data_IF_898966929966
#
_entry.id   IF_898966929966
#
_cell.length_a   1.000
_cell.length_b   1.000
_cell.length_c   1.000
_cell.angle_alpha   90.00
_cell.angle_beta   90.00
_cell.angle_gamma   90.00
#
_symmetry.space_group_name_H-M   'P 1'
#
loop_
_entity.id
_entity.type
_entity.pdbx_description
1 polymer ?
#
# COMPACT_ATOMS: atom_id res chain seq x y z
N UNK A 1 5.40 22.89 -65.89
CA UNK A 1 4.20 23.46 -65.80
C UNK A 1 4.12 22.60 -64.02
N UNK A 2 4.03 23.35 -62.81
CA UNK A 2 3.46 23.48 -61.88
C UNK A 2 2.04 23.33 -62.12
N UNK A 3 1.95 22.10 -61.27
CA UNK A 3 0.33 22.53 -60.26
C UNK A 3 0.25 21.35 -59.09
N UNK A 4 0.57 22.87 -58.03
CA UNK A 4 0.37 22.60 -56.36
C UNK A 4 -1.05 21.86 -56.33
N UNK A 5 -1.41 20.61 -55.44
CA UNK A 5 -2.61 20.49 -55.04
C UNK A 5 -2.52 19.85 -53.42
N UNK A 6 -1.60 20.90 -52.33
CA UNK A 6 -1.84 20.48 -50.89
C UNK A 6 -3.58 21.04 -50.70
N UNK A 7 -3.97 19.75 -50.34
CA UNK A 7 -4.95 19.25 -49.52
C UNK A 7 -4.76 19.04 -48.01
N UNK A 8 -5.35 19.61 -46.83
CA UNK A 8 -5.36 19.76 -45.77
C UNK A 8 -6.53 19.00 -45.28
N UNK A 9 -6.52 18.01 -45.07
CA UNK A 9 -7.76 17.13 -44.64
C UNK A 9 -7.59 17.80 -42.63
N UNK A 10 -8.94 18.44 -42.56
CA UNK A 10 -9.23 18.95 -41.51
C UNK A 10 -9.56 18.05 -40.85
N UNK A 11 -8.96 17.91 -39.62
CA UNK A 11 -9.46 16.79 -38.30
C UNK A 11 -10.46 17.50 -38.08
N UNK A 12 -11.53 16.56 -37.63
CA UNK A 12 -12.74 17.27 -36.79
C UNK A 12 -12.30 17.40 -35.91
N UNK A 13 -12.28 18.86 -35.19
CA UNK A 13 -12.61 19.27 -33.71
C UNK A 13 -13.14 18.04 -32.73
N UNK A 14 -12.47 17.45 -32.19
CA UNK A 14 -12.62 16.81 -30.96
C UNK A 14 -13.56 17.44 -29.85
N UNK A 15 -15.03 17.02 -29.73
CA UNK A 15 -15.88 17.72 -29.02
C UNK A 15 -15.00 17.52 -27.63
N UNK A 16 -14.43 18.59 -27.00
CA UNK A 16 -14.05 18.85 -25.85
C UNK A 16 -15.01 18.17 -24.73
N UNK A 17 -15.57 17.35 -24.21
CA UNK A 17 -16.35 17.12 -23.21
C UNK A 17 -15.66 17.79 -22.14
N UNK A 18 -16.50 18.75 -21.54
CA UNK A 18 -16.21 19.75 -20.55
C UNK A 18 -16.82 18.25 -19.28
N UNK A 19 -15.68 18.41 -18.73
CA UNK A 19 -15.70 17.66 -17.02
C UNK A 19 -17.00 18.13 -15.81
N UNK A 20 -18.01 17.18 -15.94
CA UNK A 20 -19.05 17.48 -15.44
C UNK A 20 -18.12 18.22 -13.88
N UNK A 21 -19.25 18.74 -12.73
CA UNK A 21 -18.41 19.63 -11.86
C UNK A 21 -17.49 18.20 -10.67
N UNK A 22 -16.17 17.98 -11.22
CA UNK A 22 -15.48 17.29 -10.63
C UNK A 22 -15.03 17.61 -9.65
N UNK A 23 -15.48 16.53 -8.68
CA UNK A 23 -15.29 16.61 -6.99
C UNK A 23 -13.73 16.86 -6.92
N UNK A 24 -13.16 17.78 -6.34
CA UNK A 24 -11.70 18.38 -6.79
C UNK A 24 -10.62 17.25 -5.68
N UNK A 25 -9.59 16.60 -6.98
CA UNK A 25 -9.05 15.77 -6.70
C UNK A 25 -8.42 15.57 -5.46
N UNK A 26 -8.18 16.91 -4.50
CA UNK A 26 -8.27 16.87 -3.22
C UNK A 26 -9.01 16.60 -2.13
N UNK A 27 -10.31 16.69 -2.75
CA UNK A 27 -10.91 15.87 -1.49
C UNK A 27 -11.45 14.49 -1.89
N UNK A 28 -11.35 13.93 -3.04
CA UNK A 28 -10.72 13.03 -3.55
C UNK A 28 -9.20 11.99 -2.64
N UNK A 29 -8.24 12.50 -2.53
CA UNK A 29 -6.86 12.46 -1.78
C UNK A 29 -7.44 12.36 -0.51
N UNK A 30 -8.04 12.88 0.32
CA UNK A 30 -8.52 12.97 1.75
C UNK A 30 -9.46 12.13 1.99
N UNK A 31 -10.32 11.71 1.26
CA UNK A 31 -11.18 10.81 1.46
C UNK A 31 -10.54 9.31 1.32
N UNK A 32 -9.82 9.31 0.23
CA UNK A 32 -8.97 8.25 0.31
C UNK A 32 -7.78 7.43 1.37
N UNK A 33 -7.29 8.82 1.72
CA UNK A 33 -6.39 8.63 3.26
C UNK A 33 -7.25 8.31 4.16
N UNK A 34 -8.63 8.87 4.66
CA UNK A 34 -9.60 8.14 5.37
C UNK A 34 -10.04 6.95 5.23
N UNK A 35 -10.14 6.64 4.12
CA UNK A 35 -10.44 5.45 3.82
C UNK A 35 -9.23 3.98 4.06
N UNK A 36 -7.89 4.21 3.34
CA UNK A 36 -7.19 3.70 4.22
C UNK A 36 -6.33 3.49 5.41
N UNK A 37 -6.82 4.72 6.41
CA UNK A 37 -6.86 4.40 7.57
C UNK A 37 -7.42 4.09 8.56
N UNK A 38 -8.54 3.44 7.82
CA UNK A 38 -9.78 2.51 8.78
C UNK A 38 -9.08 1.17 8.59
N UNK A 39 -8.35 0.48 7.45
CA UNK A 39 -7.54 -0.71 7.43
C UNK A 39 -7.70 -1.39 8.69
N UNK A 40 -6.73 -1.00 9.44
CA UNK A 40 -6.05 -1.30 10.82
C UNK A 40 -6.82 -1.93 11.95
N UNK A 41 -7.94 -0.33 12.07
CA UNK A 41 -9.28 -0.66 12.65
C UNK A 41 -9.91 -2.01 12.64
N UNK A 42 -10.22 -2.16 11.15
CA UNK A 42 -10.84 -3.46 10.76
C UNK A 42 -10.36 -4.53 10.91
N UNK A 43 -9.10 -4.66 10.75
CA UNK A 43 -7.98 -6.15 11.33
C UNK A 43 -8.31 -5.75 12.66
N UNK A 44 -8.45 -5.03 13.50
CA UNK A 44 -8.39 -4.98 15.15
C UNK A 44 -9.70 -5.35 15.41
N UNK A 45 -10.73 -5.03 15.06
CA UNK A 45 -12.11 -5.58 14.82
C UNK A 45 -12.15 -6.85 14.93
N UNK A 46 -11.65 -7.70 13.69
CA UNK A 46 -11.41 -9.23 13.29
C UNK A 46 -11.16 -9.78 14.39
N UNK A 47 -12.04 -11.05 14.79
CA UNK A 47 -11.61 -12.31 15.61
C UNK A 47 -10.83 -13.48 14.46
N UNK A 48 -10.99 -12.91 13.06
CA UNK A 48 -9.99 -13.92 12.15
C UNK A 48 -8.93 -14.09 12.41
N UNK A 49 -8.08 -15.06 12.38
CA UNK A 49 -6.91 -14.68 11.89
C UNK A 49 -6.13 -14.02 10.88
N UNK A 50 -5.22 -13.22 11.34
CA UNK A 50 -4.61 -12.25 10.58
C UNK A 50 -4.28 -13.02 8.72
N UNK A 51 -4.10 -14.08 8.88
CA UNK A 51 -3.58 -14.21 7.03
C UNK A 51 -4.89 -14.34 6.75
N UNK A 52 -5.76 -14.96 7.33
CA UNK A 52 -7.89 -15.23 6.47
C UNK A 52 -7.96 -14.06 6.30
N UNK A 53 -7.85 -12.66 7.65
CA UNK A 53 -8.54 -11.36 7.46
C UNK A 53 -7.92 -11.04 6.02
N UNK A 54 -6.12 -10.73 6.02
CA UNK A 54 -5.69 -10.39 4.59
C UNK A 54 -5.96 -11.50 3.14
N UNK A 55 -6.31 -12.53 3.47
CA UNK A 55 -6.83 -13.25 2.25
C UNK A 55 -7.91 -13.11 1.82
N UNK A 56 -9.08 -12.84 2.16
CA UNK A 56 -10.23 -12.29 2.06
C UNK A 56 -10.47 -10.62 1.58
N UNK A 57 -9.49 -10.32 2.15
CA UNK A 57 -9.09 -8.31 1.87
C UNK A 57 -8.86 -8.55 0.49
N UNK A 58 -8.06 -9.39 0.17
CA UNK A 58 -7.17 -9.31 -1.27
C UNK A 58 -7.98 -10.26 -2.14
N UNK A 59 -8.65 -11.44 -1.64
CA UNK A 59 -9.67 -11.92 -2.40
C UNK A 59 -11.24 -11.02 -3.17
N UNK A 60 -11.25 -10.52 -2.07
CA UNK A 60 -12.47 -9.63 -2.82
C UNK A 60 -12.41 -8.17 -3.36
N UNK A 61 -10.79 -7.70 -3.12
CA UNK A 61 -9.97 -6.70 -3.92
C UNK A 61 -9.88 -7.14 -5.54
N UNK A 62 -9.39 -8.37 -5.91
CA UNK A 62 -9.47 -9.20 -6.56
C UNK A 62 -10.60 -9.40 -7.54
N UNK A 63 -11.33 -9.62 -7.05
CA UNK A 63 -12.95 -10.42 -8.15
C UNK A 63 -13.15 -9.44 -8.66
N UNK A 64 -13.57 -8.23 -8.60
CA UNK A 64 -13.99 -7.17 -9.34
C UNK A 64 -13.00 -6.26 -10.08
N UNK A 65 -11.61 -6.52 -10.07
CA UNK A 65 -10.35 -6.26 -10.81
C UNK A 65 -10.47 -7.15 -12.09
N UNK A 66 -10.38 -8.86 -11.64
CA UNK A 66 -9.96 -9.80 -12.28
C UNK A 66 -11.44 -9.50 -13.83
N UNK A 67 -12.89 -9.28 -13.22
CA UNK A 67 -13.82 -9.39 -14.38
C UNK A 67 -14.11 -8.20 -15.02
N UNK A 68 -13.06 -7.24 -14.84
CA UNK A 68 -12.60 -5.75 -15.79
C UNK A 68 -11.95 -6.59 -16.48
N UNK A 69 -10.81 -7.24 -16.14
CA UNK A 69 -9.42 -7.46 -16.80
C UNK A 69 -10.10 -8.57 -17.61
N UNK A 70 -10.74 -9.46 -17.67
CA UNK A 70 -10.86 -10.22 -18.20
C UNK A 70 -11.50 -9.75 -20.00
N UNK A 71 -12.74 -8.97 -19.31
CA UNK A 71 -13.90 -8.26 -20.17
C UNK A 71 -13.03 -7.58 -21.03
N UNK A 72 -11.90 -6.15 -20.26
CA UNK A 72 -11.46 -5.79 -21.38
C UNK A 72 -9.85 -5.37 -21.41
N UNK A 73 -9.19 -6.19 -21.04
CA UNK A 73 -7.66 -6.60 -20.83
C UNK A 73 -7.49 -8.53 -21.84
N UNK A 74 -8.17 -9.12 -21.86
CA UNK A 74 -8.13 -10.42 -22.19
C UNK A 74 -6.75 -10.45 -23.13
N UNK A 75 -6.88 -10.05 -23.91
CA UNK A 75 -5.77 -9.57 -24.96
C UNK A 75 -3.94 -9.81 -24.79
N UNK A 76 -4.47 -8.80 -23.45
CA UNK A 76 -2.87 -8.05 -22.75
C UNK A 76 -2.51 -9.23 -22.01
N UNK A 77 -3.40 -10.16 -21.77
CA UNK A 77 -2.78 -11.61 -20.64
C UNK A 77 -1.88 -12.32 -21.49
N UNK A 78 -2.52 -12.75 -22.71
CA UNK A 78 -1.53 -13.37 -24.18
C UNK A 78 -0.14 -12.85 -24.25
N UNK A 79 0.00 -11.90 -24.15
CA UNK A 79 1.17 -10.77 -24.39
C UNK A 79 2.09 -10.77 -23.25
N UNK A 80 1.96 -11.25 -21.80
CA UNK A 80 2.98 -11.26 -21.02
C UNK A 80 3.70 -12.45 -21.25
N UNK A 81 4.93 -11.65 -21.18
CA UNK A 81 6.31 -12.84 -21.21
C UNK A 81 6.14 -13.54 -20.37
N UNK A 82 6.86 -14.34 -20.45
CA UNK A 82 6.86 -15.97 -18.90
C UNK A 82 8.10 -15.21 -18.06
N UNK A 83 9.09 -14.10 -18.62
CA UNK A 83 9.81 -13.40 -17.55
C UNK A 83 8.79 -12.18 -16.49
N UNK A 84 8.44 -11.73 -17.33
CA UNK A 84 7.29 -10.65 -16.87
C UNK A 84 6.16 -11.34 -15.84
N UNK A 85 5.83 -12.27 -16.35
CA UNK A 85 4.96 -13.29 -15.26
C UNK A 85 5.17 -13.74 -14.16
N UNK A 86 6.87 -14.10 -14.01
CA UNK A 86 7.53 -14.62 -12.94
C UNK A 86 7.24 -13.47 -12.30
N UNK A 87 8.10 -12.30 -12.63
CA UNK A 87 8.37 -11.04 -12.27
C UNK A 87 7.01 -10.74 -10.96
N UNK A 88 5.95 -11.04 -11.62
CA UNK A 88 4.59 -10.23 -11.28
C UNK A 88 4.19 -11.36 -9.77
N UNK A 89 4.69 -12.70 -10.35
CA UNK A 89 4.47 -13.47 -9.13
C UNK A 89 5.15 -13.29 -8.36
N UNK A 90 6.58 -13.16 -8.07
CA UNK A 90 7.57 -12.89 -7.35
C UNK A 90 7.00 -11.30 -6.13
N UNK A 91 6.37 -10.37 -7.24
CA UNK A 91 5.77 -9.54 -6.39
C UNK A 91 4.72 -9.52 -6.02
N UNK A 92 3.62 -10.75 -6.44
CA UNK A 92 2.55 -11.19 -5.95
C UNK A 92 2.81 -11.57 -4.19
N UNK A 93 3.88 -12.51 -4.25
CA UNK A 93 4.36 -13.44 -2.90
C UNK A 93 5.10 -12.16 -1.73
N UNK A 94 5.60 -11.72 -1.99
CA UNK A 94 6.13 -10.13 -1.60
C UNK A 94 5.16 -9.31 -1.16
N UNK A 95 4.19 -9.08 -2.02
CA UNK A 95 2.61 -8.84 -1.09
C UNK A 95 1.62 -9.40 -0.21
N UNK A 96 1.86 -10.96 -0.66
CA UNK A 96 1.37 -11.99 0.33
C UNK A 96 1.85 -11.59 1.95
N UNK A 97 3.70 -11.47 2.03
CA UNK A 97 4.49 -11.39 2.73
C UNK A 97 4.04 -10.10 3.90
N UNK A 98 3.96 -9.23 3.05
CA UNK A 98 3.57 -7.78 3.01
C UNK A 98 2.43 -7.84 3.99
N UNK A 99 0.78 -8.63 3.68
CA UNK A 99 -0.45 -8.39 4.22
C UNK A 99 -0.14 -8.91 5.39
N UNK A 100 0.15 -10.55 5.43
CA UNK A 100 0.76 -11.46 6.27
C UNK A 100 1.18 -10.49 7.88
N UNK A 101 2.27 -10.32 7.21
CA UNK A 101 3.26 -9.53 8.67
C UNK A 101 2.67 -8.26 9.15
N UNK A 102 1.97 -7.44 8.18
CA UNK A 102 1.39 -6.32 8.81
C UNK A 102 0.32 -6.49 9.67
N UNK A 103 -0.56 -7.78 9.32
CA UNK A 103 -1.92 -7.97 9.58
C UNK A 103 -1.38 -8.60 11.01
N UNK A 104 -0.38 -9.12 11.34
CA UNK A 104 -0.43 -10.11 12.48
C UNK A 104 0.12 -9.07 13.36
N UNK A 105 1.09 -8.33 12.75
CA UNK A 105 1.42 -7.19 14.10
C UNK A 105 0.92 -6.25 14.94
N UNK A 106 -0.37 -6.15 14.02
CA UNK A 106 -1.49 -5.12 14.86
C UNK A 106 -2.07 -6.41 15.70
N UNK A 107 -1.86 -7.63 16.53
CA UNK A 107 -2.21 -8.34 17.11
C UNK A 107 -1.08 -7.85 18.54
N UNK A 108 0.12 -7.98 18.22
CA UNK A 108 1.24 -7.78 19.28
C UNK A 108 1.63 -6.56 19.31
N UNK A 109 1.36 -5.04 18.56
CA UNK A 109 1.99 -3.96 18.98
C UNK A 109 0.67 -3.20 18.81
N UNK A 110 0.95 -1.60 18.81
CA UNK A 110 -0.09 -0.43 18.96
C UNK A 110 -0.60 -0.01 16.89
N UNK A 111 -1.95 -0.22 17.39
CA UNK A 111 -2.36 0.35 16.04
C UNK A 111 -1.48 1.96 15.38
N UNK A 112 -1.02 2.55 16.47
CA UNK A 112 -0.10 3.97 15.85
C UNK A 112 1.23 3.36 15.29
N UNK A 113 2.17 2.55 16.36
CA UNK A 113 3.28 1.61 16.11
C UNK A 113 3.09 0.91 14.68
N UNK A 114 2.10 -0.03 14.46
CA UNK A 114 2.33 -0.68 13.43
C UNK A 114 2.12 -0.24 11.92
N UNK A 115 1.46 0.84 11.86
CA UNK A 115 1.35 1.71 10.66
C UNK A 115 2.07 2.80 10.49
N UNK A 116 2.76 3.23 11.31
CA UNK A 116 4.11 3.90 11.02
C UNK A 116 5.09 2.86 10.99
N UNK A 117 5.05 1.83 11.21
CA UNK A 117 6.49 1.36 11.07
C UNK A 117 6.29 0.58 9.63
N UNK A 118 5.10 -0.03 9.45
CA UNK A 118 4.64 -0.29 7.53
C UNK A 118 4.60 0.68 7.11
N UNK A 119 4.65 1.73 7.12
CA UNK A 119 5.34 2.95 6.36
C UNK A 119 6.52 3.34 5.98
N UNK A 120 7.13 2.83 6.87
CA UNK A 120 8.56 3.17 6.10
C UNK A 120 8.98 2.38 5.03
N UNK A 121 7.95 1.60 4.62
CA UNK A 121 8.27 1.00 3.20
C UNK A 121 9.31 1.99 2.31
N UNK A 122 8.90 3.38 1.94
CA UNK A 122 9.85 3.89 1.14
C UNK A 122 11.13 4.09 1.16
N UNK A 123 11.56 4.04 2.69
CA UNK A 123 13.27 3.90 2.92
C UNK A 123 14.04 2.99 2.33
N UNK A 124 13.10 1.19 2.14
CA UNK A 124 13.51 0.19 1.56
C UNK A 124 13.71 0.60 0.58
N UNK A 125 12.48 1.01 -0.23
CA UNK A 125 12.44 1.46 -1.90
C UNK A 125 14.15 2.21 -2.06
N UNK A 126 14.27 3.26 -1.49
CA UNK A 126 15.18 3.77 -2.02
C UNK A 126 16.42 2.89 -1.69
N UNK A 127 16.46 2.19 -0.80
CA UNK A 127 17.90 1.52 -0.50
C UNK A 127 17.73 0.59 -1.50
N UNK A 128 16.75 -0.62 -1.92
CA UNK A 128 16.41 -1.17 -3.15
C UNK A 128 16.94 -0.80 -4.48
N UNK A 129 16.37 0.43 -4.64
CA UNK A 129 16.38 1.46 -6.12
C UNK A 129 18.22 1.41 -5.81
N UNK A 130 18.75 1.72 -4.75
CA UNK A 130 20.11 1.99 -4.91
C UNK A 130 20.57 0.40 -5.40
N UNK A 131 20.66 -0.35 -4.85
CA UNK A 131 21.31 -2.15 -4.81
C UNK A 131 21.05 -2.03 -5.58
N UNK A 132 19.58 -2.55 -6.08
CA UNK A 132 19.40 -3.20 -8.17
C UNK A 132 19.16 -2.29 -8.77
N UNK A 133 19.00 -0.99 -8.90
CA UNK A 133 19.20 -0.38 -10.25
C UNK A 133 20.05 0.85 -10.37
N UNK A 134 20.63 0.81 -9.10
CA UNK A 134 22.33 1.88 -9.24
C UNK A 134 21.96 3.18 -9.14
N UNK A 135 20.62 3.24 -8.66
CA UNK A 135 20.13 4.62 -7.89
C UNK A 135 20.93 5.42 -7.27
N UNK A 136 21.69 6.92 -7.24
CA UNK A 136 22.61 7.43 -6.17
C UNK A 136 21.88 7.62 -4.96
N UNK A 137 22.28 7.56 -3.67
CA UNK A 137 22.13 7.79 -2.23
C UNK A 137 22.42 9.80 -2.64
N UNK A 138 21.61 10.29 -2.51
CA UNK A 138 21.45 11.99 -1.94
C UNK A 138 21.65 12.07 -0.63
N UNK A 139 22.69 13.05 -0.66
CA UNK A 139 22.63 13.25 0.92
C UNK A 139 21.32 13.30 1.84
N UNK A 140 20.27 14.09 1.22
CA UNK A 140 19.15 14.18 1.60
C UNK A 140 18.08 12.78 1.93
N UNK A 141 18.57 11.57 0.91
CA UNK A 141 18.28 10.16 1.00
C UNK A 141 18.62 9.82 2.22
N UNK A 142 20.13 9.57 2.25
CA UNK A 142 21.00 9.24 3.55
C UNK A 142 20.18 9.70 4.86
N UNK A 143 20.25 10.98 5.12
CA UNK A 143 19.69 11.93 6.33
C UNK A 143 18.39 11.12 6.56
N UNK A 144 17.68 10.96 5.68
CA UNK A 144 15.94 10.59 5.73
C UNK A 144 15.97 9.02 6.39
N UNK A 145 16.83 8.36 5.61
CA UNK A 145 16.99 7.19 6.16
C UNK A 145 17.63 6.83 7.49
N UNK A 146 18.49 8.11 8.07
CA UNK A 146 19.25 7.85 9.19
C UNK A 146 18.31 8.43 10.48
N UNK A 147 17.21 9.28 10.09
CA UNK A 147 16.37 9.91 11.06
C UNK A 147 15.40 8.99 11.05
N UNK A 148 14.72 8.39 10.02
CA UNK A 148 13.74 7.43 10.22
C UNK A 148 14.52 5.97 11.27
N UNK A 149 15.44 5.74 11.26
CA UNK A 149 15.95 4.37 12.07
C UNK A 149 16.04 5.13 13.73
N UNK A 150 16.67 6.27 13.90
CA UNK A 150 16.14 6.80 14.70
C UNK A 150 14.69 6.72 15.39
N UNK A 151 14.10 7.17 14.67
CA UNK A 151 12.65 7.52 15.32
C UNK A 151 12.16 5.98 16.04
N UNK A 152 12.12 4.86 14.72
CA UNK A 152 12.16 3.27 15.19
C UNK A 152 12.68 2.46 16.26
N UNK A 153 14.12 3.44 17.05
CA UNK A 153 14.64 3.75 17.65
C UNK A 153 14.14 3.75 19.22
N UNK A 154 13.57 4.96 18.86
CA UNK A 154 12.34 5.46 20.19
C UNK A 154 11.46 4.92 20.13
N UNK A 155 10.51 4.37 19.01
CA UNK A 155 9.68 3.29 19.24
C UNK A 155 9.63 2.57 20.20
N UNK A 156 10.82 1.53 19.76
CA UNK A 156 11.45 0.45 20.29
C UNK A 156 12.02 0.48 21.68
N UNK A 157 12.33 1.52 21.89
CA UNK A 157 13.39 1.43 23.40
C UNK A 157 11.89 2.02 24.53
N UNK A 158 11.24 2.84 23.83
CA UNK A 158 9.86 3.51 24.43
C UNK A 158 8.69 2.29 24.41
N UNK A 159 8.48 1.22 23.81
CA UNK A 159 7.83 -0.21 23.65
C UNK A 159 8.95 -1.09 25.34
N UNK A 160 10.61 -0.91 25.10
CA UNK A 160 10.70 -1.84 25.68
C UNK A 160 10.37 -1.36 27.40
N UNK A 161 10.23 -0.11 27.61
CA UNK A 161 10.70 0.40 28.84
C UNK A 161 8.77 0.64 29.31
N UNK A 162 7.91 -0.19 29.36
CA UNK A 162 6.71 -0.37 29.50
C UNK A 162 5.72 0.44 28.93
N UNK A 163 5.83 1.51 28.17
CA UNK A 163 4.97 2.11 27.41
C UNK A 163 4.11 2.03 26.03
N UNK A 164 3.71 0.62 26.20
CA UNK A 164 3.79 0.05 24.69
C UNK A 164 2.38 -0.33 25.45
N UNK A 165 1.65 -0.45 24.25
CA UNK A 165 0.41 -1.07 24.16
C UNK A 165 0.44 -2.39 23.31
N UNK A 166 -0.03 -4.06 23.58
CA UNK A 166 0.31 -4.73 23.04
C UNK A 166 0.61 -5.81 24.11
N UNK A 167 0.61 -7.05 23.90
CA UNK A 167 1.77 -8.33 24.69
C UNK A 167 2.80 -8.52 23.86
N UNK A 168 3.64 -8.28 23.12
CA UNK A 168 4.84 -8.57 22.40
C UNK A 168 5.23 -7.25 21.69
N UNK A 169 5.40 -6.46 21.56
CA UNK A 169 5.17 -5.13 20.82
C UNK A 169 6.43 -5.05 20.30
N UNK A 170 7.86 -5.91 20.47
CA UNK A 170 8.73 -6.27 20.15
C UNK A 170 8.69 -7.30 18.83
N UNK A 171 7.85 -8.01 18.79
CA UNK A 171 7.61 -9.26 17.80
C UNK A 171 6.85 -8.28 16.96
N UNK A 172 5.68 -7.35 17.25
CA UNK A 172 5.01 -6.59 16.64
C UNK A 172 5.14 -5.76 15.27
N UNK A 173 6.40 -4.71 16.25
CA UNK A 173 7.11 -3.66 15.56
C UNK A 173 8.13 -4.20 14.61
N UNK A 174 8.38 -5.89 14.65
CA UNK A 174 9.79 -6.87 13.63
C UNK A 174 8.66 -7.09 12.59
N UNK A 175 7.54 -7.60 12.53
CA UNK A 175 6.50 -8.23 11.66
C UNK A 175 5.87 -6.61 10.92
N UNK A 176 5.86 -5.22 11.65
CA UNK A 176 5.62 -4.44 10.42
C UNK A 176 6.32 -4.01 9.71
N UNK A 177 8.29 -3.90 10.11
CA UNK A 177 9.53 -3.96 9.32
C UNK A 177 8.94 -4.91 8.39
N UNK A 178 9.38 -5.91 8.34
CA UNK A 178 8.89 -7.28 7.42
C UNK A 178 8.08 -6.61 6.51
N UNK A 179 6.77 -6.56 7.04
CA UNK A 179 5.94 -5.72 6.10
C UNK A 179 6.03 -4.87 5.29
N UNK A 180 6.92 -4.02 5.86
CA UNK A 180 7.58 -2.57 4.90
C UNK A 180 8.44 -2.69 4.06
N UNK A 181 9.65 -3.68 4.48
CA UNK A 181 10.39 -4.33 3.52
C UNK A 181 9.87 -5.28 2.54
N UNK A 182 8.79 -6.23 2.83
CA UNK A 182 8.29 -6.83 1.42
C UNK A 182 7.49 -6.14 0.62
N UNK A 183 6.75 -5.17 0.98
CA UNK A 183 6.24 -3.91 0.29
C UNK A 183 6.98 -3.13 -0.79
N UNK A 184 8.23 -2.74 0.03
CA UNK A 184 9.17 -2.43 -0.94
C UNK A 184 9.41 -3.50 -2.07
N UNK A 185 9.58 -4.33 -2.12
CA UNK A 185 10.04 -5.30 -2.87
C UNK A 185 8.68 -6.01 -3.72
N UNK A 186 7.47 -5.68 -3.45
CA UNK A 186 6.47 -5.26 -4.44
C UNK A 186 6.61 -4.42 -5.59
N UNK A 187 6.80 -2.92 -4.86
CA UNK A 187 7.15 -1.72 -5.14
C UNK A 187 8.08 -1.73 -6.57
N UNK A 188 9.54 -2.47 -6.22
CA UNK A 188 10.49 -2.19 -6.88
C UNK A 188 10.13 -3.26 -7.91
N UNK A 189 9.45 -4.37 -7.99
CA UNK A 189 9.28 -4.99 -8.74
C UNK A 189 8.29 -4.39 -9.79
N UNK A 190 7.55 -4.05 -9.04
CA UNK A 190 6.29 -3.24 -9.94
C UNK A 190 6.57 -2.25 -11.02
N UNK A 191 7.64 -0.89 -10.25
CA UNK A 191 8.29 -0.18 -11.48
C UNK A 191 8.98 -0.73 -12.66
N UNK A 192 9.26 -1.62 -12.62
CA UNK A 192 9.94 -2.63 -13.61
C UNK A 192 9.02 -2.92 -14.73
N UNK A 193 8.21 -3.90 -13.93
CA UNK A 193 7.09 -4.53 -14.47
C UNK A 193 6.16 -3.72 -15.30
N UNK A 194 5.49 -2.58 -14.53
CA UNK A 194 5.05 -1.46 -15.32
C UNK A 194 5.14 -1.12 -16.65
N UNK A 195 6.30 -0.78 -16.26
CA UNK A 195 6.66 -0.71 -18.27
C UNK A 195 6.76 -1.05 -19.49
N UNK A 196 6.29 -2.62 -19.27
CA UNK A 196 6.12 -3.10 -19.75
C UNK A 196 4.48 -4.33 -20.23
N UNK A 197 3.79 -4.43 -18.52
CA UNK A 197 2.71 -4.79 -18.33
C UNK A 197 2.01 -3.67 -18.61
N UNK A 198 0.47 -3.68 -18.44
CA UNK A 198 -0.54 -2.75 -18.84
C UNK A 198 -1.13 -2.90 -17.04
N UNK A 199 -1.58 -1.85 -16.35
CA UNK A 199 -1.91 -1.98 -14.87
C UNK A 199 -2.68 -2.93 -14.51
N UNK A 200 -3.79 -2.94 -15.35
CA UNK A 200 -4.76 -3.92 -14.95
C UNK A 200 -4.53 -5.41 -14.74
N UNK A 201 -4.04 -5.94 -15.66
CA UNK A 201 -3.61 -7.52 -15.89
C UNK A 201 -2.35 -7.63 -15.29
N UNK A 202 -1.77 -6.37 -14.65
CA UNK A 202 -0.25 -6.66 -14.05
C UNK A 202 -0.93 -7.23 -12.33
N UNK A 203 -1.61 -5.98 -11.82
CA UNK A 203 -2.21 -5.86 -10.67
C UNK A 203 -3.35 -7.20 -10.37
N UNK A 204 -3.78 -7.75 -11.10
CA UNK A 204 -4.72 -9.07 -11.24
C UNK A 204 -3.72 -10.16 -11.46
N UNK A 205 -2.78 -10.19 -11.83
CA UNK A 205 -1.80 -11.63 -11.39
C UNK A 205 -1.12 -11.37 -10.13
N UNK A 206 -0.77 -10.33 -9.53
CA UNK A 206 0.20 -10.27 -8.52
C UNK A 206 -1.18 -10.20 -7.87
N UNK A 207 -2.43 -9.31 -7.48
CA UNK A 207 -3.50 -9.67 -6.27
C UNK A 207 -3.40 -11.50 -6.12
N UNK A 208 -3.82 -11.76 -7.69
CA UNK A 208 -3.92 -13.41 -7.18
C UNK A 208 -3.14 -14.84 -7.05
N UNK A 209 -1.80 -14.23 -7.22
CA UNK A 209 -0.62 -14.51 -6.24
C UNK A 209 -0.34 -14.43 -5.10
N UNK A 210 -1.04 -12.95 -4.76
CA UNK A 210 -0.56 -12.98 -3.11
C UNK A 210 -2.36 -13.41 -2.38
N UNK A 211 -3.33 -13.47 -3.03
CA UNK A 211 -4.55 -13.93 -2.15
C UNK A 211 -4.09 -15.94 -2.51
N UNK A 212 -3.03 -15.95 -3.70
CA UNK A 212 -3.08 -17.97 -3.09
C UNK A 212 -2.01 -18.05 -1.83
N UNK A 213 -0.84 -17.14 -2.02
CA UNK A 213 0.25 -17.13 -0.59
C UNK A 213 -0.32 -17.10 0.35
N UNK A 214 -1.07 -16.25 0.69
CA UNK A 214 -1.94 -16.13 2.21
C UNK A 214 -2.95 -17.00 2.08
N UNK A 215 -3.70 -17.45 1.51
CA UNK A 215 -4.28 -19.26 1.37
C UNK A 215 -3.34 -19.98 2.28
N UNK A 216 -2.62 -20.00 1.28
CA UNK A 216 -1.43 -21.01 1.65
C UNK A 216 -0.91 -20.89 3.11
N UNK A 217 -0.37 -19.97 3.81
CA UNK A 217 -0.34 -19.46 4.67
C UNK A 217 -1.41 -20.04 5.96
N UNK A 218 -2.57 -19.27 5.66
CA UNK A 218 -3.85 -19.52 6.48
C UNK A 218 -3.93 -21.24 6.54
N UNK A 219 -3.69 -21.95 5.93
CA UNK A 219 -3.87 -23.44 5.60
C UNK A 219 -2.80 -23.95 6.36
N UNK A 220 -1.94 -23.59 6.10
CA UNK A 220 -0.51 -24.54 6.91
C UNK A 220 -0.43 -23.67 8.76
N UNK A 221 -0.98 -22.67 9.12
CA UNK A 221 -1.79 -22.42 10.34
C UNK A 221 -2.70 -22.99 10.85
N UNK A 222 -3.38 -24.35 10.08
CA UNK A 222 -4.76 -24.72 10.47
C UNK A 222 -5.69 -23.74 10.60
N UNK A 223 -5.44 -22.42 10.22
CA UNK A 223 -6.90 -21.39 10.56
C UNK A 223 -7.86 -21.88 9.47
N UNK A 224 -9.53 -22.00 10.39
CA UNK A 224 -10.65 -22.24 9.15
C UNK A 224 -11.00 -20.95 8.36
N UNK A 225 -11.19 -21.64 7.30
CA UNK A 225 -11.32 -20.44 6.21
C UNK A 225 -13.26 -20.04 6.32
N UNK A 226 -13.17 -20.92 6.22
CA UNK A 226 -15.10 -20.58 6.44
C UNK A 226 -15.85 -20.96 7.74
N UNK A 227 -17.45 -20.83 8.02
CA UNK A 227 -17.81 -20.53 9.79
C UNK A 227 -17.82 -19.33 10.22
N UNK A 228 -17.37 -18.15 9.46
CA UNK A 228 -17.13 -17.17 10.04
C UNK A 228 -18.67 -16.75 10.29
N UNK A 229 -18.83 -15.87 11.43
CA UNK A 229 -20.65 -14.53 11.66
C UNK A 229 -20.52 -13.81 10.76
N UNK A 230 -21.43 -13.57 10.51
CA UNK A 230 -21.68 -12.22 9.21
C UNK A 230 -20.97 -11.10 9.72
N UNK A 231 -20.78 -10.77 10.80
CA UNK A 231 -19.73 -9.86 10.78
C UNK A 231 -18.51 -9.66 10.43
N UNK A 232 -17.60 -10.83 10.67
CA UNK A 232 -16.40 -11.24 9.48
C UNK A 232 -16.75 -10.98 8.07
N UNK A 233 -17.39 -11.30 7.74
CA UNK A 233 -17.78 -11.29 6.33
C UNK A 233 -17.76 -9.72 6.22
N UNK A 234 -18.61 -8.98 6.65
CA UNK A 234 -18.92 -7.34 7.04
C UNK A 234 -17.17 -7.05 6.98
N UNK A 235 -17.04 -7.23 7.66
CA UNK A 235 -15.05 -6.84 7.59
C UNK A 235 -14.23 -7.03 6.88
N UNK A 236 -13.87 -8.34 6.45
CA UNK A 236 -13.50 -8.63 5.10
C UNK A 236 -13.84 -7.66 4.02
N UNK A 237 -15.20 -7.51 3.87
CA UNK A 237 -15.50 -6.75 2.74
C UNK A 237 -15.58 -5.26 2.66
N UNK A 238 -15.42 -4.75 4.21
CA UNK A 238 -15.11 -3.40 4.36
C UNK A 238 -13.62 -3.41 4.14
N UNK A 239 -12.69 -4.45 4.47
CA UNK A 239 -11.54 -4.23 4.25
C UNK A 239 -11.18 -4.05 2.58
N UNK A 240 -11.80 -4.75 1.83
CA UNK A 240 -11.81 -4.76 0.37
C UNK A 240 -12.10 -3.64 -0.07
N UNK A 241 -13.56 -3.08 0.15
CA UNK A 241 -14.05 -1.93 -0.51
C UNK A 241 -13.55 -0.46 -0.11
N UNK A 242 -13.12 -0.44 1.15
CA UNK A 242 -12.56 0.67 1.98
C UNK A 242 -11.19 0.74 1.75
N UNK A 243 -9.93 0.16 1.88
CA UNK A 243 -8.88 0.70 2.03
C UNK A 243 -8.52 0.08 0.36
N UNK A 244 -9.20 -1.14 0.14
CA UNK A 244 -8.72 -1.61 -0.80
C UNK A 244 -9.47 -0.87 -2.37
N UNK A 245 -10.16 -0.77 -2.47
CA UNK A 245 -11.12 -0.06 -3.61
C UNK A 245 -11.12 1.11 -3.77
N UNK A 246 -11.50 2.02 -2.58
CA UNK A 246 -11.97 3.26 -2.55
C UNK A 246 -10.24 3.73 -1.94
N UNK A 247 -9.78 3.67 -1.17
CA UNK A 247 -8.26 3.67 -0.55
C UNK A 247 -7.15 3.85 -1.98
N UNK A 248 -7.16 2.79 -2.38
CA UNK A 248 -5.87 2.57 -3.65
C UNK A 248 -6.65 2.91 -4.69
N UNK A 249 -7.37 3.07 -5.38
CA UNK A 249 -8.07 3.15 -6.41
C UNK A 249 -8.34 4.77 -6.54
N UNK A 250 -8.74 5.68 -5.55
CA UNK A 250 -8.56 7.12 -5.73
C UNK A 250 -7.33 7.43 -5.60
N UNK A 251 -6.32 6.43 -4.82
CA UNK A 251 -4.77 7.02 -5.02
C UNK A 251 -4.41 7.61 -6.23
N UNK A 252 -4.48 6.32 -7.19
CA UNK A 252 -4.61 6.14 -8.22
C UNK A 252 -4.64 7.10 -9.44
N UNK A 253 -5.98 7.63 -9.22
CA UNK A 253 -6.89 8.42 -9.77
C UNK A 253 -6.33 9.79 -9.64
N UNK A 254 -5.75 10.08 -8.53
CA UNK A 254 -5.41 11.37 -7.98
C UNK A 254 -4.23 11.38 -7.91
N UNK A 255 -2.93 10.90 -8.58
CA UNK A 255 -1.87 10.77 -8.92
C UNK A 255 -1.82 10.86 -10.78
N UNK A 256 -2.93 11.13 -11.45
CA UNK A 256 -3.46 11.39 -12.65
C UNK A 256 -3.20 12.62 -13.18
N UNK A 257 -4.14 13.76 -11.83
CA UNK A 257 -4.52 14.58 -11.82
C UNK A 257 -3.80 15.49 -10.47
N UNK A 258 -2.69 15.56 -9.69
CA UNK A 258 -1.98 16.35 -8.70
C UNK A 258 -0.57 15.48 -8.64
N UNK A 259 0.40 16.51 -8.09
CA UNK A 259 1.88 16.45 -8.19
C UNK A 259 2.01 14.81 -7.24
N UNK A 260 3.08 13.85 -7.70
CA UNK A 260 3.16 12.70 -7.07
C UNK A 260 3.82 12.87 -6.32
N UNK A 261 4.35 13.81 -5.76
CA UNK A 261 4.99 14.55 -4.16
C UNK A 261 3.77 14.96 -3.22
N UNK A 262 3.00 15.62 -3.58
CA UNK A 262 1.74 16.04 -3.03
C UNK A 262 0.97 14.92 -2.61
N UNK A 263 0.49 14.20 -3.36
CA UNK A 263 -0.09 12.60 -2.92
C UNK A 263 0.57 11.58 -2.14
N UNK A 264 2.15 11.37 -2.42
CA UNK A 264 2.80 10.97 -1.59
C UNK A 264 2.96 11.53 0.03
N UNK A 265 3.05 13.25 0.15
CA UNK A 265 3.28 13.41 1.42
C UNK A 265 1.89 12.83 2.38
N UNK A 266 0.74 13.23 1.49
CA UNK A 266 -0.69 12.84 1.79
C UNK A 266 -0.60 11.76 2.61
N UNK A 267 -0.39 10.45 1.72
CA UNK A 267 -0.01 8.96 2.33
C UNK A 267 0.20 9.16 3.79
N UNK A 268 1.06 10.22 4.19
CA UNK A 268 1.73 10.00 5.51
C UNK A 268 0.27 10.43 6.18
N UNK A 269 -0.58 10.98 6.15
CA UNK A 269 -2.58 11.23 6.87
C UNK A 269 -2.44 9.51 7.41
N UNK A 270 -2.12 8.44 6.57
CA UNK A 270 -2.56 7.32 7.17
C UNK A 270 -1.98 6.92 8.68
N UNK A 271 -1.28 6.99 9.22
CA UNK A 271 -0.37 6.67 10.33
C UNK A 271 -1.21 6.83 10.86
N UNK A 272 -1.06 8.93 11.35
CA UNK A 272 -1.53 9.70 12.04
C UNK A 272 -3.57 9.13 12.04
N UNK A 273 -4.16 9.27 10.72
CA UNK A 273 -5.87 8.66 10.57
C UNK A 273 -5.75 7.50 11.57
N UNK A 274 -4.98 6.27 11.43
CA UNK A 274 -5.11 4.89 12.05
C UNK A 274 -5.17 5.08 13.37
N UNK A 275 -4.26 6.37 14.01
CA UNK A 275 -3.70 6.30 15.23
C UNK A 275 -5.09 7.22 15.94
N UNK A 276 -5.45 8.43 15.49
CA UNK A 276 -6.53 8.86 15.88
C UNK A 276 -7.93 8.29 16.02
N UNK A 277 -8.00 7.27 14.47
CA UNK A 277 -9.49 6.44 15.02
C UNK A 277 -9.48 5.13 15.73
N UNK A 278 -7.92 4.70 15.88
CA UNK A 278 -7.44 3.69 17.34
C UNK A 278 -7.74 4.36 18.55
N UNK A 279 -7.43 5.63 18.86
CA UNK A 279 -8.11 6.20 19.81
C UNK A 279 -8.86 6.57 20.20
N UNK A 280 -10.17 6.85 19.27
CA UNK A 280 -11.45 7.12 19.20
C UNK A 280 -12.42 5.71 19.09
N UNK A 281 -11.84 4.91 18.76
CA UNK A 281 -12.63 3.68 18.18
C UNK A 281 -11.85 2.19 19.21
N UNK A 282 -10.90 2.43 19.14
CA UNK A 282 -10.32 1.13 20.28
C UNK A 282 -9.92 1.50 21.65
N UNK A 283 -9.97 2.94 22.23
CA UNK A 283 -9.34 3.01 23.49
C UNK A 283 -7.95 3.03 23.82
N UNK A 284 -7.31 2.94 22.62
CA UNK A 284 -5.76 2.86 22.45
C UNK A 284 -5.01 4.16 22.64
N UNK A 285 -4.65 4.47 23.39
CA UNK A 285 -3.98 5.78 23.43
C UNK A 285 -2.13 5.42 22.96
N UNK A 286 -1.96 5.72 22.23
CA UNK A 286 -0.55 5.60 21.54
C UNK A 286 0.54 5.91 22.91
N UNK A 287 1.81 5.46 23.20
CA UNK A 287 2.85 5.47 24.19
C UNK A 287 3.50 7.11 23.52
N UNK A 288 3.69 7.81 24.33
CA UNK A 288 4.74 9.39 23.79
C UNK A 288 5.62 9.07 23.29
N UNK A 289 6.52 8.05 23.06
CA UNK A 289 7.22 7.32 22.48
C UNK A 289 7.21 7.34 21.23
N UNK A 290 5.69 6.38 21.08
CA UNK A 290 5.13 6.12 19.77
C UNK A 290 5.24 7.22 18.48
N UNK A 291 4.53 8.24 19.87
CA UNK A 291 4.09 9.65 18.78
C UNK A 291 5.28 10.37 18.50
N UNK A 292 6.41 10.24 19.68
CA UNK A 292 7.91 11.15 18.69
C UNK A 292 8.47 10.30 18.11
N UNK A 293 8.11 9.12 18.38
CA UNK A 293 9.31 8.57 17.30
C UNK A 293 8.82 8.13 15.82
N UNK A 294 7.26 8.03 15.89
CA UNK A 294 6.62 8.10 15.08
C UNK A 294 6.46 9.58 14.30
N UNK A 295 6.46 10.18 15.00
CA UNK A 295 7.05 11.95 14.27
C UNK A 295 8.32 11.82 13.04
N UNK A 296 8.87 11.10 14.20
CA UNK A 296 10.69 11.22 13.35
C UNK A 296 10.83 9.95 12.11
N UNK A 297 9.98 9.46 11.93
CA UNK A 297 9.94 8.07 11.55
C UNK A 297 9.37 9.27 9.95
N UNK A 298 8.21 9.92 10.27
CA UNK A 298 7.24 10.61 8.69
C UNK A 298 8.21 11.50 8.54
N UNK A 299 9.11 12.03 9.43
CA UNK A 299 10.01 13.10 8.81
C UNK A 299 11.03 12.61 7.99
N UNK A 300 12.03 11.70 8.74
CA UNK A 300 12.94 10.79 7.61
C UNK A 300 12.53 10.74 6.18
N UNK A 301 11.05 9.72 6.17
CA UNK A 301 10.25 9.45 4.78
C UNK A 301 10.34 10.88 4.06
N UNK A 302 9.63 12.04 4.38
CA UNK A 302 9.46 13.30 4.26
C UNK A 302 10.98 13.68 3.26
N UNK A 303 12.34 13.61 4.13
CA UNK A 303 13.17 13.92 3.43
C UNK A 303 13.70 13.06 2.74
N UNK A 304 13.60 11.54 2.74
CA UNK A 304 14.05 10.77 1.71
C UNK A 304 13.39 10.89 0.40
N UNK A 305 11.54 11.10 0.16
CA UNK A 305 10.89 11.33 -0.72
C UNK A 305 11.54 12.40 -1.19
N UNK A 306 11.92 13.40 -0.62
CA UNK A 306 12.37 14.79 -1.42
C UNK A 306 13.81 14.42 -2.35
N UNK A 307 14.68 13.79 -1.48
CA UNK A 307 15.82 13.29 -1.89
C UNK A 307 15.91 12.88 -3.27
N UNK A 308 15.04 11.83 -3.33
CA UNK A 308 14.56 11.07 -4.82
C UNK A 308 13.95 11.59 -5.61
N UNK A 309 13.50 12.87 -5.41
CA UNK A 309 13.06 14.01 -7.31
C UNK A 309 14.02 14.77 -7.39
N UNK A 310 14.93 15.28 -6.84
CA UNK A 310 15.85 16.39 -7.24
C UNK A 310 16.86 15.64 -7.76
#
# INVERSE_FOLDING_TARGET
>A
VITDHNRYVCCPTTASVEPGPARSPRVGLVVAIGAISTGAILVRWSAAPAAVAAFYRVLFTTLPLAVVAIWRYRDAFGAIHRRDAIGAALAGLALAIHFASWFESLAWTSVAASVTLVQSQPLFVALGSWLFLRERLTRPIIGGILLAVGGVVVISVGDLLGGSVGSNPALGNALALIGALAAAGYVLAGRSLRQRVPLIPYVVVVYTVAAAGLLVIALLDGAPLLGYPTREWLLFAGLAVGPGLLGHTVINWALGHLNSSLVSVSLLGEPVGAAILAAVLLDEQPALATIVGGGIVLAGIVLTARGATG
#
